data_IF_215116929047
#
_entry.id   IF_215116929047
#
_cell.length_a   1.000
_cell.length_b   1.000
_cell.length_c   1.000
_cell.angle_alpha   90.00
_cell.angle_beta   90.00
_cell.angle_gamma   90.00
#
_symmetry.space_group_name_H-M   'P 1'
#
loop_
_entity.id
_entity.type
_entity.pdbx_description
1 polymer ?
#
# COMPACT_ATOMS: atom_id res chain seq x y z
N UNK A 1 5.26 -11.26 3.14
CA UNK A 1 6.69 -11.01 2.32
C UNK A 1 7.64 -12.22 2.64
N UNK A 2 7.98 -12.94 3.64
CA UNK A 2 8.51 -14.88 3.73
C UNK A 2 8.28 -15.76 2.40
N UNK A 3 6.06 -15.57 2.37
CA UNK A 3 5.70 -16.54 1.68
C UNK A 3 5.79 -16.27 0.24
N UNK A 4 6.05 -14.90 -0.15
CA UNK A 4 6.15 -14.70 -1.48
C UNK A 4 7.73 -15.38 -1.80
N UNK A 5 8.77 -15.07 -1.13
CA UNK A 5 9.99 -15.52 -1.80
C UNK A 5 10.03 -16.93 -1.87
N UNK A 6 8.90 -18.02 -0.81
CA UNK A 6 8.72 -19.27 -0.88
C UNK A 6 8.15 -19.93 -1.86
N UNK A 7 7.34 -18.87 -2.62
CA UNK A 7 6.82 -19.72 -3.35
C UNK A 7 6.77 -18.45 -4.88
N UNK A 8 8.23 -18.45 -5.06
CA UNK A 8 9.48 -17.88 -6.33
C UNK A 8 8.94 -16.63 -6.52
N UNK A 9 7.94 -15.69 -5.90
CA UNK A 9 7.02 -14.12 -6.13
C UNK A 9 8.21 -13.28 -5.63
N UNK A 10 9.39 -12.72 -6.25
CA UNK A 10 10.03 -12.29 -6.84
C UNK A 10 9.24 -10.49 -6.86
N UNK A 11 10.33 -9.56 -6.89
CA UNK A 11 9.62 -8.14 -7.47
C UNK A 11 8.14 -7.65 -6.76
N UNK A 12 7.70 -8.68 -5.86
CA UNK A 12 5.94 -8.16 -5.50
C UNK A 12 6.69 -7.22 -3.84
N UNK A 13 5.42 -6.59 -3.50
CA UNK A 13 5.59 -5.91 -2.65
C UNK A 13 4.15 -6.13 -2.21
N UNK A 14 4.54 -6.84 -0.53
CA UNK A 14 3.63 -7.36 0.64
C UNK A 14 2.59 -6.11 0.70
N UNK A 15 1.46 -6.00 0.78
CA UNK A 15 0.62 -4.46 1.26
C UNK A 15 -0.67 -4.85 2.29
N UNK A 16 -0.90 -3.85 2.28
CA UNK A 16 -2.31 -4.07 3.26
C UNK A 16 -3.27 -2.86 2.51
N UNK A 17 -4.56 -4.12 2.27
CA UNK A 17 -5.67 -3.12 1.36
C UNK A 17 -6.81 -3.64 1.49
N UNK A 18 -7.08 -2.37 2.68
CA UNK A 18 -8.58 -2.24 3.39
C UNK A 18 -8.02 -2.91 4.87
N UNK A 19 -9.03 -4.33 5.39
CA UNK A 19 -8.46 -5.59 6.08
C UNK A 19 -7.82 -6.26 5.74
N UNK A 20 -7.30 -6.44 4.10
CA UNK A 20 -6.71 -7.71 3.77
C UNK A 20 -5.28 -7.82 3.66
N UNK A 21 -4.40 -8.86 3.55
CA UNK A 21 -3.15 -8.90 2.80
C UNK A 21 -2.95 -8.83 1.49
N UNK A 22 -2.32 -8.09 0.46
CA UNK A 22 -2.41 -8.70 -0.44
C UNK A 22 -0.69 -8.56 -1.33
N UNK A 23 -0.58 -8.43 -2.26
CA UNK A 23 0.75 -8.44 -3.11
C UNK A 23 0.74 -8.05 -4.25
N UNK A 24 1.39 -6.74 -4.56
CA UNK A 24 1.52 -6.13 -6.00
C UNK A 24 2.71 -6.18 -6.22
N UNK A 25 3.12 -6.02 -7.62
CA UNK A 25 4.36 -5.89 -8.32
C UNK A 25 4.94 -4.29 -8.23
N UNK A 26 6.00 -4.19 -7.58
CA UNK A 26 7.11 -3.19 -7.22
C UNK A 26 7.01 -1.95 -8.15
N UNK A 27 7.10 -2.39 -9.88
CA UNK A 27 7.01 -1.28 -11.19
C UNK A 27 5.82 -0.26 -10.59
N UNK A 28 4.47 -1.12 -10.30
CA UNK A 28 3.18 -0.61 -10.25
C UNK A 28 3.23 0.51 -8.66
N UNK A 29 3.88 -0.24 -7.89
CA UNK A 29 3.84 0.36 -6.43
C UNK A 29 4.69 1.61 -6.41
N UNK A 30 5.82 1.91 -7.54
CA UNK A 30 6.34 3.24 -7.31
C UNK A 30 5.86 3.81 -7.99
N UNK A 31 5.26 3.25 -9.36
CA UNK A 31 4.83 4.36 -10.66
C UNK A 31 4.27 5.64 -10.59
N UNK A 32 3.47 5.63 -9.26
CA UNK A 32 2.32 6.64 -8.66
C UNK A 32 2.52 6.55 -7.55
N UNK A 33 2.29 8.20 -6.95
CA UNK A 33 2.35 8.84 -5.74
C UNK A 33 1.19 8.73 -5.16
N UNK A 34 1.09 8.18 -3.98
CA UNK A 34 -0.11 7.90 -3.19
C UNK A 34 -0.41 9.13 -3.08
N UNK A 35 -2.37 9.79 -3.13
CA UNK A 35 -2.33 10.87 -2.53
C UNK A 35 -3.33 10.52 -1.62
N UNK A 36 -2.92 11.78 -0.96
CA UNK A 36 -3.43 12.36 0.78
C UNK A 36 -5.06 12.34 0.60
N UNK A 37 -5.72 11.84 1.00
CA UNK A 37 -7.16 12.04 0.92
C UNK A 37 -7.02 13.46 1.48
N UNK A 38 -7.59 14.61 1.11
CA UNK A 38 -7.11 15.89 1.64
C UNK A 38 -8.97 16.55 2.30
N UNK A 39 -9.71 15.94 2.13
CA UNK A 39 -11.19 16.00 3.01
C UNK A 39 -11.21 15.34 4.49
N UNK A 40 -10.62 13.76 4.30
CA UNK A 40 -10.05 13.35 5.64
C UNK A 40 -8.76 14.36 6.24
N UNK A 41 -7.83 14.82 5.75
CA UNK A 41 -7.00 16.03 6.33
C UNK A 41 -7.42 17.13 6.67
N UNK A 42 -8.45 17.48 6.20
CA UNK A 42 -8.79 18.85 6.68
C UNK A 42 -9.57 18.65 7.76
N UNK A 43 -10.80 17.43 8.05
CA UNK A 43 -11.13 17.12 8.96
C UNK A 43 -10.45 16.66 10.20
N UNK A 44 -9.48 15.97 10.33
CA UNK A 44 -8.79 15.60 10.98
C UNK A 44 -8.02 17.65 11.68
N UNK A 45 -7.59 18.30 11.12
CA UNK A 45 -7.14 19.46 11.77
C UNK A 45 -8.33 20.11 12.75
N UNK A 46 -9.61 19.48 12.47
CA UNK A 46 -10.61 20.28 13.50
C UNK A 46 -10.77 19.71 15.02
N UNK A 47 -9.93 18.51 15.00
CA UNK A 47 -9.65 17.60 16.18
C UNK A 47 -8.85 17.13 16.52
N UNK A 48 -7.30 17.67 15.47
CA UNK A 48 -5.96 17.51 16.47
C UNK A 48 -5.33 19.37 15.84
#
# INVERSE_FOLDING_TARGET
AVELVHNGQFDMMACVKGNQIDSVPLEEAVAKVKPVDMELFETAKLFY
#
